data_IF_267090892488
#
_entry.id   IF_267090892488
#
_cell.length_a   1.000
_cell.length_b   1.000
_cell.length_c   1.000
_cell.angle_alpha   90.00
_cell.angle_beta   90.00
_cell.angle_gamma   90.00
#
_symmetry.space_group_name_H-M   'P 1'
#
loop_
_entity.id
_entity.type
_entity.pdbx_description
1 polymer ?
#
# COMPACT_ATOMS: atom_id res chain seq x y z
N UNK A 1 -34.04 1.71 17.46
CA UNK A 1 -32.74 2.01 17.65
C UNK A 1 -32.10 1.41 16.37
N UNK A 2 -31.35 2.66 15.85
CA UNK A 2 -31.06 2.46 14.54
C UNK A 2 -29.35 1.41 14.85
N UNK A 3 -29.09 0.55 14.60
CA UNK A 3 -27.99 -0.86 14.85
C UNK A 3 -26.85 0.30 14.32
N UNK A 4 -26.23 0.21 15.11
CA UNK A 4 -24.47 0.89 14.97
C UNK A 4 -23.97 -0.43 14.26
N UNK A 5 -23.27 0.36 12.84
CA UNK A 5 -22.69 -0.16 11.96
C UNK A 5 -21.16 -0.93 12.95
N UNK A 6 -20.66 -1.98 12.55
CA UNK A 6 -20.14 -2.41 13.70
C UNK A 6 -18.13 -2.43 12.31
N UNK A 7 -17.09 -1.83 12.20
CA UNK A 7 -15.97 -2.10 12.09
C UNK A 7 -15.40 -2.84 12.70
N UNK A 8 -14.71 -3.86 11.92
CA UNK A 8 -13.29 -4.55 12.83
C UNK A 8 -12.56 -3.91 12.18
N UNK A 9 -11.62 -3.24 12.76
CA UNK A 9 -10.07 -3.20 12.20
C UNK A 9 -9.02 -4.03 12.76
N UNK A 10 -8.27 -4.71 11.95
CA UNK A 10 -6.93 -5.51 11.80
C UNK A 10 -5.75 -4.56 11.84
N UNK A 11 -5.16 -5.32 12.89
CA UNK A 11 -3.74 -4.16 13.24
C UNK A 11 -4.23 -3.05 14.30
N UNK A 12 -3.02 -2.73 15.09
CA UNK A 12 -3.34 -2.05 16.01
C UNK A 12 -2.61 -0.82 16.18
N UNK A 13 -2.12 -0.60 14.91
CA UNK A 13 -1.13 0.88 14.56
C UNK A 13 -1.99 2.12 14.76
N UNK A 14 -1.04 3.24 14.02
CA UNK A 14 -1.62 4.59 14.35
C UNK A 14 -2.82 5.11 13.39
N UNK A 15 -3.02 4.55 12.14
CA UNK A 15 -3.91 4.64 10.93
C UNK A 15 -5.23 3.84 12.35
N UNK A 16 -5.43 2.78 12.76
CA UNK A 16 -6.10 2.52 12.91
C UNK A 16 -6.90 3.24 14.92
N UNK A 17 -5.96 4.06 15.38
CA UNK A 17 -6.05 4.92 16.17
C UNK A 17 -6.83 6.08 15.25
N UNK A 18 -6.40 6.40 14.30
CA UNK A 18 -7.06 7.99 13.53
C UNK A 18 -8.77 7.27 13.51
N UNK A 19 -8.48 6.48 12.62
CA UNK A 19 -9.86 5.62 12.34
C UNK A 19 -10.96 6.07 13.48
N UNK A 20 -10.49 5.18 14.72
CA UNK A 20 -11.23 5.24 15.78
C UNK A 20 -11.83 6.61 16.04
N UNK A 21 -10.72 7.77 16.12
CA UNK A 21 -11.20 9.14 16.10
C UNK A 21 -11.81 9.61 15.25
N UNK A 22 -12.17 9.51 13.96
CA UNK A 22 -13.10 9.91 12.69
C UNK A 22 -14.27 9.36 12.96
N UNK A 23 -14.21 7.40 13.78
CA UNK A 23 -15.60 7.08 13.75
C UNK A 23 -16.28 7.42 15.11
N UNK A 24 -16.01 8.30 15.55
CA UNK A 24 -17.05 8.89 16.77
C UNK A 24 -18.21 9.99 16.38
N UNK A 25 -17.73 10.38 15.48
CA UNK A 25 -18.65 11.55 14.76
C UNK A 25 -19.29 11.39 14.22
N UNK A 26 -18.77 9.81 13.61
CA UNK A 26 -19.90 9.49 12.16
C UNK A 26 -21.03 8.17 12.94
N UNK A 27 -20.94 7.98 14.57
CA UNK A 27 -21.64 6.73 14.62
C UNK A 27 -21.41 5.68 14.69
N UNK A 28 -20.25 5.59 14.47
CA UNK A 28 -19.67 4.03 13.65
C UNK A 28 -19.27 3.51 15.31
N UNK A 29 -19.56 1.64 15.64
CA UNK A 29 -18.86 1.18 16.58
C UNK A 29 -17.75 0.55 15.78
N UNK A 30 -16.11 0.91 16.36
CA UNK A 30 -15.06 0.20 16.07
C UNK A 30 -14.50 -1.03 16.76
N UNK A 31 -14.16 -2.15 16.57
CA UNK A 31 -13.30 -3.17 17.41
C UNK A 31 -12.19 -3.53 16.34
N UNK A 32 -11.43 -3.26 17.36
CA UNK A 32 -9.99 -3.81 17.10
C UNK A 32 -9.36 -5.38 17.00
N UNK A 33 -9.05 -5.58 16.33
CA UNK A 33 -7.49 -7.25 16.72
C UNK A 33 -6.44 -6.54 16.32
N UNK A 34 -5.52 -6.50 17.51
CA UNK A 34 -4.37 -6.11 17.79
C UNK A 34 -3.42 -7.03 18.14
N UNK A 35 -2.00 -7.02 17.68
CA UNK A 35 -0.98 -7.38 18.14
C UNK A 35 -0.72 -7.67 19.43
N UNK A 36 -0.83 -7.06 20.91
CA UNK A 36 -0.50 -6.97 21.63
C UNK A 36 -1.53 -5.94 22.51
N UNK A 37 -1.44 -5.96 23.71
CA UNK A 37 -2.39 -4.73 24.54
C UNK A 37 -1.92 -3.47 24.52
N UNK A 38 -0.66 -3.25 24.47
CA UNK A 38 -0.03 -1.46 24.31
C UNK A 38 -0.01 -1.03 22.87
N UNK A 39 -0.81 -1.90 21.65
CA UNK A 39 -0.50 -1.27 20.23
C UNK A 39 -1.52 0.12 20.34
N UNK A 40 -1.03 0.77 19.37
CA UNK A 40 -1.29 2.32 19.52
C UNK A 40 -2.68 2.70 19.15
N UNK A 41 -3.58 1.99 18.71
CA UNK A 41 -5.07 2.13 18.52
C UNK A 41 -5.47 0.99 19.98
N UNK A 42 -5.58 0.18 20.74
CA UNK A 42 -5.59 -0.38 21.51
C UNK A 42 -5.96 0.43 22.89
N UNK A 43 -5.37 1.60 23.10
CA UNK A 43 -5.26 2.44 24.05
C UNK A 43 -6.66 3.84 23.91
N UNK A 44 -7.05 3.03 23.24
CA UNK A 44 -8.40 4.07 22.60
C UNK A 44 -9.76 3.44 21.97
N UNK A 45 -9.36 2.52 21.75
CA UNK A 45 -10.59 1.30 21.08
C UNK A 45 -10.96 0.22 22.51
N UNK A 46 -11.78 0.49 22.89
CA UNK A 46 -12.03 -0.11 24.10
C UNK A 46 -12.79 -1.68 23.83
N UNK A 47 -12.76 -1.87 22.61
CA UNK A 47 -13.79 -3.16 22.24
C UNK A 47 -12.30 -3.84 21.25
N UNK A 48 -10.93 -3.92 21.80
CA UNK A 48 -10.11 -5.06 21.20
C UNK A 48 -9.67 -6.06 22.17
N UNK A 49 -9.79 -6.98 21.01
CA UNK A 49 -9.40 -7.97 21.26
C UNK A 49 -7.56 -7.98 20.69
N UNK A 50 -7.25 -8.63 21.46
CA UNK A 50 -5.51 -9.21 21.22
C UNK A 50 -5.43 -10.67 20.67
N UNK A 51 -4.86 -11.07 19.64
CA UNK A 51 -4.51 -12.25 18.81
C UNK A 51 -3.46 -11.52 17.71
N UNK A 52 -3.48 -13.16 17.07
CA UNK A 52 -2.36 -13.10 15.70
C UNK A 52 -3.93 -13.20 15.16
N UNK A 53 -3.36 -11.81 13.64
CA UNK A 53 -4.07 -11.73 13.05
C UNK A 53 -3.93 -13.04 11.75
N UNK A 54 -2.49 -13.24 11.95
CA UNK A 54 -1.99 -14.72 10.61
C UNK A 54 -2.91 -16.00 11.04
N UNK A 55 -3.53 -16.18 12.45
CA UNK A 55 -4.46 -17.23 12.54
C UNK A 55 -5.54 -17.31 12.08
N UNK A 56 -6.08 -17.89 11.23
CA UNK A 56 -7.51 -17.91 10.27
C UNK A 56 -8.50 -17.92 11.67
N UNK A 57 -8.25 -19.00 12.95
CA UNK A 57 -8.91 -19.21 14.07
C UNK A 57 -9.44 -17.48 14.38
N UNK A 58 -8.30 -17.22 14.77
CA UNK A 58 -8.49 -15.67 15.69
C UNK A 58 -8.94 -14.96 14.40
N UNK A 59 -8.84 -14.36 13.29
CA UNK A 59 -9.43 -13.75 12.90
C UNK A 59 -10.91 -13.68 12.18
N UNK A 60 -11.35 -15.32 11.73
CA UNK A 60 -12.73 -15.86 12.10
C UNK A 60 -13.52 -15.30 13.17
N UNK A 61 -12.87 -15.85 14.13
CA UNK A 61 -13.75 -15.26 15.58
C UNK A 61 -13.64 -13.56 15.78
N UNK A 62 -12.96 -13.24 15.62
CA UNK A 62 -12.79 -11.78 15.85
C UNK A 62 -14.09 -11.55 14.40
N UNK A 63 -14.19 -11.56 13.03
CA UNK A 63 -15.06 -11.43 12.01
C UNK A 63 -16.37 -11.23 12.21
N UNK A 64 -16.80 -12.42 13.33
CA UNK A 64 -18.12 -12.74 13.81
C UNK A 64 -18.87 -11.46 14.87
N UNK A 65 -18.15 -11.01 15.27
CA UNK A 65 -18.18 -9.38 16.03
C UNK A 65 -18.53 -8.23 15.07
N UNK A 66 -18.36 -8.27 13.89
CA UNK A 66 -18.00 -7.11 13.22
C UNK A 66 -18.93 -7.26 11.47
N UNK A 67 -19.67 -6.06 11.63
CA UNK A 67 -20.42 -6.02 10.11
C UNK A 67 -19.83 -5.55 8.55
N UNK A 68 -18.35 -5.53 8.95
CA UNK A 68 -16.97 -5.16 7.75
C UNK A 68 -15.96 -5.19 8.80
N UNK A 69 -15.11 -5.75 8.25
CA UNK A 69 -13.55 -5.58 8.36
C UNK A 69 -12.77 -4.86 7.11
N UNK A 70 -11.89 -4.29 7.67
CA UNK A 70 -10.76 -3.41 6.96
C UNK A 70 -9.53 -3.34 7.81
N UNK A 71 -8.71 -2.62 7.84
CA UNK A 71 -7.24 -3.23 7.88
C UNK A 71 -6.33 -1.39 8.26
N UNK A 72 -5.40 -2.00 8.94
CA UNK A 72 -4.24 -0.81 9.67
C UNK A 72 -3.27 -0.66 8.67
N UNK A 73 -2.69 -2.11 7.80
CA UNK A 73 -1.92 -2.62 7.11
C UNK A 73 -2.19 -3.59 6.37
N UNK A 74 -1.09 -3.40 5.15
CA UNK A 74 -0.95 -4.74 4.24
C UNK A 74 -0.92 -6.22 4.66
N UNK A 75 -0.40 -6.53 5.57
CA UNK A 75 0.40 -8.10 6.19
C UNK A 75 -0.81 -9.00 6.07
N UNK A 76 -2.53 -8.68 6.57
CA UNK A 76 -2.94 -9.52 6.71
C UNK A 76 -2.86 -10.65 5.72
N UNK A 77 -2.73 -12.12 5.91
CA UNK A 77 -2.88 -12.71 4.69
C UNK A 77 -3.95 -13.10 3.44
N UNK A 78 -3.64 -12.68 2.61
CA UNK A 78 -4.89 -12.71 1.23
C UNK A 78 -5.63 -13.87 1.59
N UNK A 79 -5.33 -14.82 1.57
CA UNK A 79 -5.93 -16.02 1.86
C UNK A 79 -6.52 -16.54 2.61
N UNK A 80 -6.66 -15.88 4.32
CA UNK A 80 -7.39 -15.30 5.26
C UNK A 80 -8.80 -14.69 5.01
N UNK A 81 -8.44 -13.59 4.15
CA UNK A 81 -9.33 -12.14 3.59
C UNK A 81 -10.59 -13.39 2.45
N UNK A 82 -9.90 -14.49 1.53
CA UNK A 82 -10.61 -15.20 1.25
C UNK A 82 -11.70 -15.92 1.59
N UNK A 83 -11.20 -16.22 2.87
CA UNK A 83 -11.93 -17.41 3.38
C UNK A 83 -13.25 -16.61 4.17
N UNK A 84 -13.21 -15.32 4.54
CA UNK A 84 -13.96 -14.38 5.07
C UNK A 84 -15.06 -14.24 3.98
N UNK A 85 -14.82 -13.90 2.91
CA UNK A 85 -15.55 -12.87 2.09
C UNK A 85 -17.03 -13.46 1.98
N UNK A 86 -16.95 -15.30 2.21
CA UNK A 86 -18.58 -15.61 2.19
C UNK A 86 -19.20 -15.28 3.15
N UNK A 87 -18.67 -14.80 4.11
CA UNK A 87 -19.04 -14.91 5.32
C UNK A 87 -19.46 -13.31 6.25
N UNK A 88 -18.32 -12.18 5.52
CA UNK A 88 -19.07 -11.16 5.58
C UNK A 88 -17.61 -10.10 5.10
N UNK A 89 -18.09 -8.94 4.88
CA UNK A 89 -17.57 -7.65 3.93
C UNK A 89 -16.17 -7.16 4.64
N UNK A 90 -15.08 -7.68 3.39
CA UNK A 90 -13.75 -7.42 3.44
C UNK A 90 -13.74 -6.09 2.42
N UNK A 91 -13.34 -4.78 3.56
CA UNK A 91 -13.10 -3.80 2.17
C UNK A 91 -11.58 -2.99 2.76
N UNK A 92 -11.23 -2.65 1.97
CA UNK A 92 -10.65 -3.44 0.77
C UNK A 92 -10.70 -4.45 0.55
N UNK A 93 -11.20 -5.08 -0.61
CA UNK A 93 -11.38 -6.91 -0.89
C UNK A 93 -9.96 -7.49 -0.65
N UNK A 94 -9.80 -8.43 -0.73
CA UNK A 94 -8.52 -9.59 -1.00
C UNK A 94 -7.66 -9.32 -2.57
N UNK A 95 -8.35 -9.39 -3.20
CA UNK A 95 -7.67 -8.45 -4.43
C UNK A 95 -7.24 -7.30 -4.29
N UNK A 96 -7.90 -6.33 -4.06
CA UNK A 96 -7.10 -4.88 -4.07
C UNK A 96 -5.85 -4.90 -3.03
N UNK A 97 -6.07 -6.21 -2.47
CA UNK A 97 -4.90 -5.98 -1.07
C UNK A 97 -3.72 -6.54 -1.78
N UNK A 98 -3.94 -7.58 -2.69
CA UNK A 98 -2.70 -8.14 -3.41
C UNK A 98 -1.55 -7.23 -4.08
N UNK A 99 -2.27 -6.35 -5.03
CA UNK A 99 -1.72 -5.26 -5.54
C UNK A 99 -0.72 -4.29 -4.38
N UNK A 100 -1.72 -4.02 -3.07
CA UNK A 100 -0.13 -3.49 -1.92
C UNK A 100 0.55 -4.65 -1.45
N UNK A 101 0.63 -5.63 -1.32
CA UNK A 101 1.35 -6.27 -0.80
C UNK A 101 2.36 -6.78 -2.44
N UNK A 102 2.23 -6.88 -3.40
CA UNK A 102 2.72 -7.43 -3.95
C UNK A 102 3.43 -6.80 -5.38
N UNK A 103 4.44 -5.47 -5.30
CA UNK A 103 4.96 -4.70 -6.08
C UNK A 103 5.22 -5.12 -7.39
N UNK A 104 5.73 -6.33 -7.56
CA UNK A 104 5.30 -7.14 -9.09
C UNK A 104 4.35 -7.42 -9.46
N UNK A 105 3.23 -7.49 -8.66
CA UNK A 105 1.68 -7.80 -9.41
C UNK A 105 1.19 -6.44 -9.81
N UNK A 106 1.51 -5.62 -9.14
CA UNK A 106 1.23 -4.16 -9.27
C UNK A 106 1.52 -3.46 -10.30
N UNK A 107 3.02 -3.52 -10.47
CA UNK A 107 3.44 -2.90 -11.47
C UNK A 107 3.20 -3.70 -13.38
N UNK A 108 3.21 -4.82 -12.78
CA UNK A 108 2.48 -5.95 -14.51
C UNK A 108 0.98 -4.87 -14.50
N UNK A 109 0.26 -5.15 -13.22
CA UNK A 109 -1.27 -5.14 -13.45
C UNK A 109 -0.99 -3.23 -14.09
N UNK A 110 -0.60 -2.24 -13.30
CA UNK A 110 -0.17 -0.85 -13.78
C UNK A 110 -0.04 -0.98 -15.38
N UNK A 111 0.95 -1.41 -15.78
CA UNK A 111 1.67 -1.69 -16.54
C UNK A 111 0.49 -1.56 -18.16
N UNK A 112 0.32 -2.83 -17.52
CA UNK A 112 -0.88 -3.62 -18.54
C UNK A 112 -2.29 -2.78 -18.69
N UNK A 113 -2.43 -1.69 -17.74
CA UNK A 113 -3.58 -0.77 -17.69
C UNK A 113 -2.97 0.60 -18.28
N UNK A 114 -1.85 0.62 -19.09
CA UNK A 114 -1.58 2.16 -19.63
C UNK A 114 -1.14 3.07 -18.50
N UNK A 115 -1.12 2.57 -17.31
CA UNK A 115 -0.52 3.90 -16.08
C UNK A 115 0.88 4.21 -16.30
N UNK A 116 1.64 5.61 -16.14
CA UNK A 116 2.69 5.89 -16.29
C UNK A 116 3.39 5.17 -15.14
N UNK A 117 3.90 3.83 -15.19
CA UNK A 117 4.96 3.64 -14.69
C UNK A 117 6.31 4.14 -14.85
N UNK A 118 7.76 3.82 -13.87
CA UNK A 118 8.83 3.50 -13.74
C UNK A 118 8.78 2.18 -15.09
N UNK A 119 10.19 2.39 -15.98
CA UNK A 119 10.58 1.15 -17.02
C UNK A 119 10.68 0.13 -15.31
N UNK A 120 10.68 -1.50 -15.85
CA UNK A 120 10.67 -2.05 -14.75
C UNK A 120 11.15 -3.55 -15.61
N UNK A 121 11.61 -4.75 -15.00
CA UNK A 121 11.65 -5.75 -14.86
C UNK A 121 11.70 -6.41 -13.50
N UNK A 122 11.00 -8.25 -13.83
CA UNK A 122 10.77 -8.96 -12.28
C UNK A 122 11.80 -9.84 -12.85
N UNK A 123 12.86 -9.47 -11.42
CA UNK A 123 14.30 -10.37 -11.54
C UNK A 123 14.06 -11.46 -10.29
N UNK A 124 14.34 -12.59 -10.70
CA UNK A 124 14.73 -13.76 -9.91
C UNK A 124 16.41 -14.01 -9.72
N UNK A 125 16.87 -13.79 -10.32
CA UNK A 125 18.41 -13.79 -9.97
C UNK A 125 18.84 -12.38 -10.44
N UNK A 126 20.83 -12.80 -10.00
CA UNK A 126 21.13 -11.76 -10.30
C UNK A 126 21.65 -10.97 -11.79
N UNK A 127 21.82 -12.00 -12.44
CA UNK A 127 22.05 -12.44 -13.70
C UNK A 127 21.12 -11.39 -14.60
N UNK A 128 19.65 -11.68 -14.31
CA UNK A 128 18.28 -10.78 -14.85
C UNK A 128 18.66 -9.42 -14.38
N UNK A 129 19.03 -8.97 -12.61
CA UNK A 129 18.96 -7.88 -12.44
C UNK A 129 20.31 -7.10 -13.07
N UNK A 130 21.65 -7.59 -13.06
CA UNK A 130 22.31 -6.85 -14.09
C UNK A 130 22.21 -6.67 -15.24
N UNK A 131 21.49 -7.55 -15.97
CA UNK A 131 20.76 -7.53 -17.72
C UNK A 131 19.76 -6.07 -18.00
N UNK A 132 19.06 -6.22 -16.84
CA UNK A 132 18.25 -4.87 -16.65
C UNK A 132 19.05 -3.96 -16.74
N UNK A 133 19.98 -3.59 -15.73
CA UNK A 133 20.42 -2.29 -15.72
C UNK A 133 21.41 -1.72 -16.40
N UNK A 134 22.09 -2.97 -17.27
CA UNK A 134 22.81 -3.06 -18.34
C UNK A 134 22.05 -2.26 -19.68
N UNK A 135 21.07 -2.68 -19.57
CA UNK A 135 19.70 -1.93 -20.86
C UNK A 135 19.25 -0.67 -20.34
N UNK A 136 19.08 -0.50 -18.97
CA UNK A 136 18.66 0.97 -18.61
C UNK A 136 19.32 1.84 -18.51
N UNK A 137 20.57 1.78 -17.76
CA UNK A 137 21.92 2.80 -17.53
C UNK A 137 22.16 2.79 -16.23
N UNK A 138 22.66 2.52 -15.31
CA UNK A 138 23.05 2.59 -13.87
C UNK A 138 23.01 4.73 -13.50
N UNK A 139 22.21 4.52 -12.40
CA UNK A 139 21.44 3.87 -11.79
C UNK A 139 20.23 3.18 -11.42
N UNK A 140 19.83 2.09 -11.18
CA UNK A 140 18.19 1.40 -11.09
C UNK A 140 18.52 1.08 -9.50
N UNK A 141 17.06 1.43 -9.27
CA UNK A 141 16.28 0.82 -8.08
C UNK A 141 15.85 -0.09 -8.42
N UNK A 142 16.48 -1.80 -6.88
CA UNK A 142 15.79 -2.56 -6.89
C UNK A 142 14.57 -2.77 -5.86
N UNK A 143 13.69 -3.57 -5.52
CA UNK A 143 12.72 -3.25 -4.62
C UNK A 143 12.24 -4.94 -4.23
N UNK A 144 12.42 -5.27 -3.07
CA UNK A 144 11.45 -6.50 -2.84
C UNK A 144 10.40 -6.56 -3.71
N UNK A 145 10.03 -7.83 -4.00
CA UNK A 145 8.18 -7.73 -5.10
C UNK A 145 7.02 -7.43 -2.98
N UNK A 146 7.89 -8.05 -2.27
CA UNK A 146 6.70 -8.25 -0.90
C UNK A 146 7.94 -7.94 0.36
N UNK A 147 7.27 -7.72 1.39
CA UNK A 147 7.58 -7.51 2.85
C UNK A 147 8.61 -6.04 2.81
N UNK A 148 8.51 -5.25 2.10
CA UNK A 148 9.38 -3.89 2.58
C UNK A 148 8.53 -2.99 2.37
N UNK A 149 8.65 -2.01 3.46
CA UNK A 149 8.15 -1.04 4.07
C UNK A 149 8.84 -0.08 4.83
N UNK A 150 8.77 1.41 5.01
CA UNK A 150 9.75 2.35 5.07
C UNK A 150 11.19 2.46 4.36
N UNK A 151 11.62 2.76 3.27
CA UNK A 151 12.78 2.52 2.93
C UNK A 151 13.55 0.56 2.83
N UNK A 152 12.84 -0.10 3.63
CA UNK A 152 13.47 -1.54 3.64
C UNK A 152 13.05 -2.30 2.67
N UNK A 153 13.81 -3.06 1.91
CA UNK A 153 14.00 -4.23 0.80
C UNK A 153 14.24 -3.17 -0.38
N UNK A 154 14.66 -2.00 -0.25
CA UNK A 154 14.84 -1.09 -1.48
C UNK A 154 16.25 -0.56 -1.12
N UNK A 155 16.72 -0.78 -2.52
CA UNK A 155 18.58 -0.80 -2.91
C UNK A 155 18.83 0.57 -4.19
N UNK A 156 19.01 1.35 -4.12
CA UNK A 156 20.04 1.94 -5.20
C UNK A 156 20.91 1.73 -5.90
N UNK A 157 21.10 0.76 -6.89
CA UNK A 157 22.63 0.28 -7.16
C UNK A 157 22.89 0.98 -8.16
N UNK A 158 24.79 1.12 -8.25
CA UNK A 158 25.36 2.15 -9.03
C UNK A 158 25.83 1.33 -9.81
N UNK A 159 25.92 -0.04 -10.26
CA UNK A 159 26.67 -0.83 -11.04
C UNK A 159 26.23 -2.58 -10.62
N UNK A 160 26.84 -3.09 -11.55
CA UNK A 160 26.84 -4.71 -11.52
C UNK A 160 27.34 -5.65 -10.47
N UNK A 161 28.33 -4.83 -9.51
CA UNK A 161 28.96 -5.53 -8.15
C UNK A 161 28.33 -5.00 -7.59
N UNK A 162 26.77 -4.34 -7.45
CA UNK A 162 26.51 -4.23 -6.54
C UNK A 162 24.88 -5.36 -6.29
N UNK A 163 24.75 -5.85 -7.54
CA UNK A 163 23.46 -6.59 -7.65
C UNK A 163 22.92 -7.72 -6.89
N UNK A 164 24.05 -8.54 -6.46
CA UNK A 164 24.02 -9.37 -5.07
C UNK A 164 23.33 -8.69 -4.00
N UNK A 165 23.18 -7.85 -3.69
CA UNK A 165 22.51 -7.63 -2.62
C UNK A 165 21.52 -7.46 -2.10
N UNK A 166 20.25 -7.44 -2.89
CA UNK A 166 18.92 -7.81 -2.59
C UNK A 166 18.94 -9.35 -2.69
N UNK A 167 19.26 -9.74 -3.18
CA UNK A 167 19.33 -11.58 -2.98
C UNK A 167 19.59 -12.14 -1.82
N UNK A 168 21.25 -11.42 -1.51
CA UNK A 168 21.76 -11.86 -0.33
C UNK A 168 20.75 -11.78 1.45
N UNK A 169 19.56 -12.32 1.34
CA UNK A 169 18.78 -12.80 2.40
C UNK A 169 18.34 -11.89 3.71
N UNK A 170 18.88 -10.23 3.36
CA UNK A 170 18.09 -9.17 3.91
C UNK A 170 16.78 -8.66 3.60
N UNK A 171 15.96 -9.77 2.65
CA UNK A 171 14.30 -9.49 2.22
C UNK A 171 14.00 -10.16 3.30
N UNK A 172 12.84 -9.88 3.71
CA UNK A 172 12.19 -10.22 4.59
C UNK A 172 11.21 -11.06 3.89
N UNK A 173 11.56 -12.55 3.57
CA UNK A 173 10.80 -13.42 2.64
C UNK A 173 10.97 -14.50 4.01
N UNK A 174 9.60 -14.68 3.90
CA UNK A 174 9.19 -16.34 4.77
C UNK A 174 10.47 -16.97 4.49
N UNK A 175 10.88 -17.94 5.15
CA UNK A 175 11.74 -19.19 4.96
C UNK A 175 11.19 -19.90 4.08
N UNK A 176 11.94 -20.20 2.99
CA UNK A 176 11.38 -21.03 1.75
C UNK A 176 10.99 -20.08 0.70
N UNK A 177 10.28 -19.38 0.69
CA UNK A 177 9.80 -18.47 -0.61
C UNK A 177 10.99 -17.97 -1.51
N UNK A 178 10.78 -17.89 -2.80
CA UNK A 178 11.63 -17.51 -3.74
C UNK A 178 12.29 -15.61 -3.56
N UNK A 179 13.24 -15.12 -3.39
CA UNK A 179 13.26 -13.78 -3.46
C UNK A 179 13.00 -13.32 -5.03
N UNK A 180 11.78 -12.44 -5.17
CA UNK A 180 11.14 -11.46 -6.30
C UNK A 180 11.73 -10.37 -6.12
N UNK A 181 13.06 -9.92 -7.03
CA UNK A 181 13.34 -8.19 -7.03
C UNK A 181 12.32 -7.60 -8.00
N UNK A 182 11.89 -6.45 -8.06
CA UNK A 182 11.29 -5.27 -9.24
C UNK A 182 12.39 -4.85 -9.67
N UNK A 183 13.13 -4.53 -10.30
CA UNK A 183 14.24 -3.75 -10.66
C UNK A 183 13.48 -2.52 -11.55
N UNK A 184 13.82 -1.49 -11.31
CA UNK A 184 13.50 0.10 -11.72
C UNK A 184 14.24 0.63 -12.34
N UNK A 185 13.77 1.20 -12.99
CA UNK A 185 14.55 2.86 -13.99
C UNK A 185 14.85 3.92 -12.43
N UNK A 186 15.66 4.43 -12.12
CA UNK A 186 16.06 5.50 -11.51
C UNK A 186 15.25 6.22 -11.85
N UNK A 187 14.60 7.12 -11.01
CA UNK A 187 13.68 8.59 -11.51
C UNK A 187 14.15 9.55 -10.95
N UNK A 188 15.02 10.66 -11.20
CA UNK A 188 15.32 11.53 -10.86
C UNK A 188 14.28 12.20 -10.87
N UNK A 189 13.49 12.46 -9.42
CA UNK A 189 12.17 13.38 -9.25
C UNK A 189 12.47 14.45 -8.55
N UNK A 190 11.79 15.40 -8.90
CA UNK A 190 11.89 17.06 -7.78
C UNK A 190 10.89 16.95 -6.26
N UNK A 191 9.54 16.24 -6.65
CA UNK A 191 9.25 15.61 -5.41
C UNK A 191 8.21 14.59 -5.17
N UNK A 192 7.54 14.29 -4.61
CA UNK A 192 6.76 13.10 -4.32
C UNK A 192 5.03 14.12 -4.55
N UNK A 193 4.06 13.20 -4.63
CA UNK A 193 2.85 13.77 -4.46
C UNK A 193 2.01 12.02 -3.80
N UNK A 194 0.59 12.49 -3.73
CA UNK A 194 -0.27 11.50 -3.40
C UNK A 194 -1.95 11.90 -3.69
N UNK A 195 -2.27 11.00 -4.23
CA UNK A 195 -3.58 11.25 -4.17
C UNK A 195 -4.38 10.04 -3.32
N UNK A 196 -5.44 10.47 -2.50
CA UNK A 196 -6.14 9.80 -1.77
C UNK A 196 -7.66 9.90 -2.80
N UNK A 197 -8.19 8.72 -3.48
CA UNK A 197 -8.93 7.95 -3.86
C UNK A 197 -10.18 7.28 -2.33
N UNK A 198 -11.23 7.78 -2.29
CA UNK A 198 -12.20 6.57 -1.98
C UNK A 198 -13.90 6.33 -2.83
N UNK A 199 -13.66 4.84 -2.79
CA UNK A 199 -14.46 4.39 -3.19
C UNK A 199 -15.61 3.52 -2.74
N UNK A 200 -16.86 3.64 -2.49
CA UNK A 200 -17.80 2.85 -2.38
C UNK A 200 -18.44 1.96 -3.99
N UNK A 201 -19.96 1.25 -3.35
CA UNK A 201 -19.92 0.30 -4.75
C UNK A 201 -20.90 1.24 -5.79
N UNK A 202 -21.48 2.41 -5.77
CA UNK A 202 -21.90 4.09 -6.16
C UNK A 202 -21.39 4.48 -6.31
N UNK A 203 -20.46 5.38 -5.27
CA UNK A 203 -19.68 6.64 -5.42
C UNK A 203 -18.12 6.38 -5.66
N UNK A 204 -17.47 7.02 -5.99
CA UNK A 204 -16.18 7.68 -5.62
C UNK A 204 -16.07 9.25 -5.37
N UNK A 205 -15.48 9.18 -4.64
CA UNK A 205 -14.50 10.89 -4.31
C UNK A 205 -13.13 10.58 -4.22
N UNK A 206 -12.08 12.03 -4.62
CA UNK A 206 -10.40 12.36 -4.58
C UNK A 206 -10.58 13.13 -3.48
N UNK A 207 -9.56 13.35 -3.36
CA UNK A 207 -9.13 14.30 -2.03
C UNK A 207 -8.06 15.11 -3.38
N UNK A 208 -8.28 16.49 -2.85
CA UNK A 208 -6.60 16.72 -3.58
C UNK A 208 -5.53 16.84 -3.67
N UNK A 209 -4.74 16.73 -4.57
CA UNK A 209 -2.93 16.19 -4.63
C UNK A 209 -2.64 16.57 -3.84
N UNK A 210 -1.84 16.09 -2.41
CA UNK A 210 -0.39 16.33 -1.75
C UNK A 210 1.01 16.32 -1.88
N UNK A 211 1.61 16.66 -1.64
CA UNK A 211 3.17 16.76 -1.58
C UNK A 211 3.22 16.07 -0.65
N UNK A 212 4.39 14.95 -0.42
CA UNK A 212 5.11 14.72 0.66
C UNK A 212 6.67 14.76 0.78
N UNK A 213 6.64 14.76 1.84
CA UNK A 213 8.26 14.28 2.32
C UNK A 213 8.17 13.36 2.98
N UNK A 214 9.67 12.56 2.67
CA UNK A 214 10.07 11.74 2.97
C UNK A 214 11.61 11.75 3.65
N UNK A 215 11.83 11.71 4.60
CA UNK A 215 12.97 11.24 5.37
C UNK A 215 13.29 9.97 6.09
N UNK A 216 14.50 9.32 5.47
CA UNK A 216 14.90 7.77 5.74
C UNK A 216 14.07 7.04 5.79
N UNK A 217 12.83 7.21 4.34
CA UNK A 217 11.79 6.03 4.14
C UNK A 217 10.76 6.56 4.93
N UNK A 218 10.62 7.29 5.91
CA UNK A 218 9.37 7.56 6.61
C UNK A 218 8.95 8.91 6.27
N UNK A 219 7.25 9.07 5.66
CA UNK A 219 6.66 10.46 5.53
C UNK A 219 6.55 10.78 6.25
N UNK A 220 7.54 12.49 6.96
CA UNK A 220 7.54 13.06 7.66
C UNK A 220 6.57 14.46 7.56
N UNK A 221 6.34 15.09 6.07
CA UNK A 221 5.31 15.90 5.80
C UNK A 221 4.32 16.01 4.99
N UNK A 222 3.00 16.47 4.96
CA UNK A 222 2.25 16.64 3.70
C UNK A 222 1.78 17.67 3.74
N UNK A 223 1.57 17.87 2.54
CA UNK A 223 1.33 19.52 2.22
C UNK A 223 0.17 19.45 0.97
N UNK A 224 -1.33 19.74 2.06
CA UNK A 224 -2.38 19.64 0.99
C UNK A 224 -3.42 20.85 0.64
N UNK A 225 -3.97 21.58 -0.26
CA UNK A 225 -3.37 20.43 -1.83
C UNK A 225 -1.77 21.05 -2.09
N UNK A 226 -1.14 20.53 -3.18
CA UNK A 226 0.14 20.28 -3.18
C UNK A 226 0.48 21.81 -3.90
N UNK A 227 1.55 22.09 -3.48
CA UNK A 227 1.71 23.80 -3.88
C UNK A 227 2.68 24.12 -4.82
N UNK A 228 2.45 24.56 -5.87
CA UNK A 228 2.63 25.55 -7.15
C UNK A 228 2.00 24.18 -7.78
N UNK A 229 1.69 23.18 -8.01
CA UNK A 229 0.49 22.08 -8.73
C UNK A 229 -0.72 22.74 -9.35
N UNK A 230 -0.66 22.72 -10.86
CA UNK A 230 -1.44 23.11 -11.87
C UNK A 230 -2.29 22.87 -11.70
N UNK A 231 -3.98 23.82 -12.09
CA UNK A 231 -5.06 23.09 -11.20
C UNK A 231 -5.43 22.01 -12.59
N UNK A 232 -5.30 21.93 -13.86
CA UNK A 232 -5.35 20.93 -14.88
C UNK A 232 -4.10 19.49 -14.88
N UNK A 233 -3.27 19.79 -14.18
CA UNK A 233 -2.46 18.46 -13.67
C UNK A 233 -3.12 17.81 -12.49
N UNK A 234 -3.53 19.04 -11.16
CA UNK A 234 -4.19 17.93 -10.54
C UNK A 234 -5.02 17.04 -10.94
N UNK A 235 -6.05 18.03 -11.55
CA UNK A 235 -7.22 17.22 -11.49
C UNK A 235 -6.63 15.69 -12.39
N UNK A 236 -5.75 15.60 -13.60
CA UNK A 236 -5.14 14.62 -14.23
C UNK A 236 -4.51 13.42 -13.27
N UNK A 237 -4.19 13.80 -12.31
CA UNK A 237 -3.45 12.88 -11.00
C UNK A 237 -4.87 12.79 -10.48
N UNK A 238 -5.95 13.40 -10.14
CA UNK A 238 -7.00 12.50 -9.54
C UNK A 238 -7.95 11.84 -10.26
N UNK A 239 -8.44 11.91 -11.55
CA UNK A 239 -8.24 11.62 -12.42
C UNK A 239 -7.99 9.65 -12.61
N UNK A 240 -6.73 9.75 -12.91
CA UNK A 240 -5.53 8.81 -12.61
C UNK A 240 -5.96 8.25 -11.33
N UNK A 241 -5.89 8.54 -10.51
CA UNK A 241 -6.41 7.86 -9.25
C UNK A 241 -7.93 6.75 -8.96
N UNK A 242 -8.53 8.18 -9.39
CA UNK A 242 -9.85 7.25 -9.59
C UNK A 242 -9.74 6.13 -10.58
N UNK A 243 -9.02 6.21 -11.75
CA UNK A 243 -9.12 5.10 -12.81
C UNK A 243 -8.55 3.83 -12.22
N UNK A 244 -7.52 4.00 -11.58
CA UNK A 244 -6.61 3.17 -10.87
C UNK A 244 -7.68 2.40 -9.51
N UNK A 245 -8.02 3.31 -8.83
CA UNK A 245 -9.36 2.35 -7.71
C UNK A 245 -10.53 1.73 -8.26
N UNK A 246 -10.82 2.31 -9.71
CA UNK A 246 -11.92 1.64 -10.37
C UNK A 246 -11.28 0.30 -11.02
N UNK A 247 -9.70 0.22 -11.63
CA UNK A 247 -9.62 -0.85 -12.59
C UNK A 247 -9.02 -1.88 -11.62
N UNK A 248 -8.64 -1.48 -10.12
CA UNK A 248 -8.29 -2.76 -9.29
C UNK A 248 -9.57 -2.96 -8.50
N UNK A 249 -10.47 -2.64 -8.92
CA UNK A 249 -12.01 -2.85 -7.84
C UNK A 249 -11.83 -2.39 -6.16
N UNK A 250 -10.89 -1.49 -6.36
CA UNK A 250 -10.90 -0.86 -4.49
C UNK A 250 -12.25 -0.66 -4.32
N UNK A 251 -12.99 -1.16 -3.21
CA UNK A 251 -14.22 -0.80 -2.47
C UNK A 251 -13.09 -0.26 -0.98
N UNK A 252 -13.60 1.24 -0.51
CA UNK A 252 -12.42 1.86 0.47
C UNK A 252 -11.87 2.97 0.47
N UNK A 253 -10.40 2.80 0.75
CA UNK A 253 -9.49 4.02 0.03
C UNK A 253 -8.81 3.65 -0.32
N UNK A 254 -8.10 4.10 -1.26
CA UNK A 254 -6.37 4.26 -2.14
C UNK A 254 -5.92 5.15 -1.98
N UNK A 255 -4.48 5.30 -1.42
CA UNK A 255 -3.36 5.88 -1.82
C UNK A 255 -2.33 5.28 -3.33
N UNK A 256 -2.68 6.55 -4.50
CA UNK A 256 -1.76 6.76 -4.77
C UNK A 256 -0.58 7.38 -5.11
N UNK A 257 0.47 6.70 -4.85
CA UNK A 257 1.81 7.83 -4.43
C UNK A 257 2.74 7.85 -6.00
N UNK A 258 3.28 8.97 -6.30
CA UNK A 258 3.41 9.28 -7.33
C UNK A 258 4.42 10.05 -7.05
N UNK A 259 5.66 9.84 -8.45
CA UNK A 259 6.74 10.91 -8.33
C UNK A 259 6.77 11.73 -9.81
N UNK A 260 6.94 13.10 -8.76
CA UNK A 260 7.23 14.33 -10.40
C UNK A 260 8.78 14.08 -10.82
N UNK A 261 9.29 13.67 -11.61
CA UNK A 261 10.47 13.37 -12.29
C UNK A 261 11.03 15.37 -13.06
N UNK A 262 12.17 15.07 -13.01
CA UNK A 262 13.05 16.51 -13.50
C UNK A 262 12.57 16.96 -14.71
N UNK A 263 12.17 16.10 -15.12
CA UNK A 263 11.73 16.06 -17.18
C UNK A 263 10.42 16.13 -17.25
N UNK A 264 9.83 16.70 -16.42
CA UNK A 264 8.34 16.24 -16.01
C UNK A 264 7.25 15.32 -16.17
N UNK A 265 7.74 14.46 -16.46
CA UNK A 265 7.18 13.33 -16.53
C UNK A 265 6.75 12.41 -15.05
N UNK A 266 5.22 12.26 -15.02
CA UNK A 266 4.92 11.87 -13.62
C UNK A 266 4.50 10.75 -13.75
N UNK A 267 4.86 9.95 -12.42
CA UNK A 267 4.99 8.16 -12.90
C UNK A 267 4.64 7.68 -11.45
N UNK A 268 3.26 6.48 -11.24
CA UNK A 268 3.11 5.98 -10.23
C UNK A 268 4.72 5.34 -9.41
N UNK A 269 4.58 5.29 -7.95
CA UNK A 269 5.48 4.86 -7.08
C UNK A 269 4.62 3.89 -6.96
N UNK A 270 3.81 3.85 -5.85
CA UNK A 270 3.57 2.86 -4.99
C UNK A 270 1.54 3.22 -4.93
#
# INVERSE_FOLDING_TARGET
MDRRYRVGIVGGGQLARMMQQASIGLGIETRLLAEGPDASAAQVIPLTTVGDYTDLGTLTAFARECDVITFDHEHVPTRHLRALEGRIAVKPGPEALEHAQDKARMRERLSGLGVPCPRFAICRTVRELVDFGQEQGWPIMAKTSRGGYDGKGVWKLHGPSEAAAPFDGKADVSAGEEVVIVAEEFIDFERELSVIAVRSSCQAVVYPVSETTQLDGVCVETITPAPGLPGPEATALQELALRIAGELNVIGVLAVELMQARDGRIVVNE
#
